data_IF_346691255602
#
_entry.id   IF_346691255602
#
_cell.length_a   1.000
_cell.length_b   1.000
_cell.length_c   1.000
_cell.angle_alpha   90.00
_cell.angle_beta   90.00
_cell.angle_gamma   90.00
#
_symmetry.space_group_name_H-M   'P 1'
#
loop_
_entity.id
_entity.type
_entity.pdbx_description
1 polymer ?
#
# COMPACT_ATOMS: atom_id res chain seq x y z
N UNK A 1 -21.52 0.98 -10.50
CA UNK A 1 -21.74 0.94 -9.49
C UNK A 1 -21.56 -1.01 -8.93
N UNK A 2 -21.07 -1.30 -7.66
CA UNK A 2 -20.52 -2.79 -7.46
C UNK A 2 -21.90 -3.70 -7.52
N UNK A 3 -22.48 -3.25 -6.40
CA UNK A 3 -23.71 -4.22 -5.84
C UNK A 3 -24.93 -3.15 -5.87
N UNK A 4 -25.70 -2.80 -6.64
CA UNK A 4 -26.87 -1.74 -6.63
C UNK A 4 -27.72 -1.41 -5.20
N UNK A 5 -28.11 -2.60 -4.89
CA UNK A 5 -28.86 -2.64 -3.25
C UNK A 5 -28.06 -2.91 -2.54
N UNK A 6 -26.76 -2.38 -2.52
CA UNK A 6 -25.45 -2.77 -1.10
C UNK A 6 -26.21 -2.16 0.12
N UNK A 7 -25.87 -2.53 0.91
CA UNK A 7 -26.70 -2.10 2.44
C UNK A 7 -25.18 -1.72 3.43
N UNK A 8 -24.57 -2.82 3.21
CA UNK A 8 -23.11 -2.88 3.99
C UNK A 8 -21.59 -2.97 3.36
N UNK A 9 -20.42 -2.74 3.70
CA UNK A 9 -19.49 -3.30 3.68
C UNK A 9 -18.88 -4.11 4.65
N UNK A 10 -18.28 -4.80 4.81
CA UNK A 10 -17.71 -5.51 5.94
C UNK A 10 -16.48 -5.74 5.52
N UNK A 11 -15.69 -4.87 6.38
CA UNK A 11 -14.11 -5.02 6.31
C UNK A 11 -13.08 -5.96 7.49
N UNK A 12 -12.20 -6.78 6.54
CA UNK A 12 -10.93 -7.36 7.45
C UNK A 12 -9.93 -7.30 7.24
N UNK A 13 -9.29 -7.07 8.23
CA UNK A 13 -7.55 -6.88 8.55
C UNK A 13 -7.04 -8.21 8.89
N UNK A 14 -6.22 -8.57 7.88
CA UNK A 14 -4.89 -9.44 8.56
C UNK A 14 -3.86 -8.92 9.06
N UNK A 15 -3.30 -8.99 10.30
CA UNK A 15 -2.40 -8.63 10.47
C UNK A 15 -0.46 -9.07 9.95
N UNK A 16 0.27 -8.48 9.44
CA UNK A 16 1.71 -8.99 8.91
C UNK A 16 2.71 -9.48 9.43
N UNK A 17 2.97 -10.47 9.78
CA UNK A 17 3.88 -11.22 10.61
C UNK A 17 5.01 -10.67 10.64
N UNK A 18 5.00 -10.40 12.55
CA UNK A 18 6.34 -9.31 12.88
C UNK A 18 7.73 -9.69 12.48
N UNK A 19 8.11 -11.31 12.37
CA UNK A 19 9.17 -11.89 11.28
C UNK A 19 9.42 -11.30 10.24
N UNK A 20 8.46 -11.09 9.47
CA UNK A 20 8.76 -10.43 8.13
C UNK A 20 9.76 -8.84 8.12
N UNK A 21 9.23 -7.81 8.78
CA UNK A 21 9.38 -6.92 8.89
C UNK A 21 10.62 -6.47 9.42
N UNK A 22 10.75 -7.90 11.01
CA UNK A 22 12.25 -7.56 11.66
C UNK A 22 13.33 -7.88 11.14
N UNK A 23 13.20 -8.90 10.06
CA UNK A 23 13.67 -9.54 8.93
C UNK A 23 14.83 -8.27 8.20
N UNK A 24 13.52 -7.51 7.52
CA UNK A 24 14.19 -6.50 6.88
C UNK A 24 14.96 -5.38 7.11
N UNK A 25 14.30 -5.23 8.28
CA UNK A 25 15.39 -4.07 9.96
C UNK A 25 16.83 -4.92 9.79
N UNK A 26 16.68 -5.79 9.43
CA UNK A 26 18.16 -6.62 9.69
C UNK A 26 18.95 -6.68 8.44
N UNK A 27 18.59 -5.72 7.37
CA UNK A 27 18.70 -6.06 6.17
C UNK A 27 19.07 -7.02 5.25
N UNK A 28 17.97 -8.19 5.32
CA UNK A 28 17.47 -9.44 4.73
C UNK A 28 16.17 -9.19 4.80
N UNK A 29 16.08 -10.54 3.60
CA UNK A 29 14.56 -11.11 3.40
C UNK A 29 13.32 -10.20 2.85
N UNK A 30 13.44 -9.18 2.09
CA UNK A 30 13.35 -8.24 1.00
C UNK A 30 11.93 -8.49 0.24
N UNK A 31 12.80 -9.73 -0.30
CA UNK A 31 11.66 -11.01 -1.27
C UNK A 31 10.74 -11.16 -0.35
N UNK A 32 10.77 -12.01 0.76
CA UNK A 32 10.35 -12.51 1.85
C UNK A 32 9.15 -11.52 2.38
N UNK A 33 9.07 -10.33 2.64
CA UNK A 33 8.05 -10.10 2.97
C UNK A 33 7.08 -9.15 2.11
N UNK A 34 7.51 -9.36 0.70
CA UNK A 34 6.95 -8.98 -0.36
C UNK A 34 5.91 -10.10 -0.92
N UNK A 35 6.55 -11.41 -0.60
CA UNK A 35 5.84 -12.29 -1.30
C UNK A 35 4.97 -12.91 0.36
N UNK A 36 5.26 -13.16 1.21
CA UNK A 36 4.40 -13.57 2.24
C UNK A 36 3.65 -12.82 3.07
N UNK A 37 4.21 -11.58 3.51
CA UNK A 37 3.23 -10.08 3.98
C UNK A 37 2.64 -9.49 3.19
N UNK A 38 2.60 -9.90 1.89
CA UNK A 38 1.91 -8.88 1.15
C UNK A 38 1.06 -10.00 0.11
N UNK A 39 1.78 -10.71 -0.76
CA UNK A 39 1.01 -11.26 -2.02
C UNK A 39 0.20 -12.63 -1.51
N UNK A 40 1.17 -13.32 -0.59
CA UNK A 40 0.12 -14.51 0.02
C UNK A 40 -0.73 -14.19 0.89
N UNK A 41 -0.97 -13.07 1.77
CA UNK A 41 -1.96 -12.48 2.55
C UNK A 41 -3.15 -12.14 1.57
N UNK A 42 -2.77 -11.13 0.38
CA UNK A 42 -3.72 -10.72 -0.37
C UNK A 42 -4.18 -11.54 -1.41
N UNK A 43 -3.59 -12.05 -2.22
CA UNK A 43 -4.08 -13.19 -3.28
C UNK A 43 -4.55 -14.72 -3.00
N UNK A 44 -3.69 -15.31 -1.67
CA UNK A 44 -4.26 -16.47 -1.68
C UNK A 44 -5.50 -16.57 -0.10
N UNK A 45 -4.50 -15.85 1.12
CA UNK A 45 -5.20 -16.05 2.30
C UNK A 45 -6.60 -15.48 1.98
N UNK A 46 -6.96 -14.04 1.52
CA UNK A 46 -7.94 -13.06 1.91
C UNK A 46 -9.00 -13.86 0.36
N UNK A 47 -8.34 -14.30 -0.82
CA UNK A 47 -9.16 -14.69 -1.26
C UNK A 47 -10.04 -16.11 -0.65
N UNK A 48 -9.79 -16.77 -0.01
CA UNK A 48 -9.84 -17.98 0.32
C UNK A 48 -10.55 -17.71 1.57
N UNK A 49 -10.51 -16.80 2.21
CA UNK A 49 -11.13 -16.16 3.35
C UNK A 49 -12.46 -15.46 3.08
N UNK A 50 -12.44 -14.90 1.83
CA UNK A 50 -13.31 -14.04 1.15
C UNK A 50 -14.91 -14.82 0.38
N UNK A 51 -14.01 -15.97 0.13
CA UNK A 51 -14.91 -17.24 -1.00
C UNK A 51 -16.41 -17.93 0.31
N UNK A 52 -15.00 -17.96 1.64
CA UNK A 52 -15.87 -18.82 2.37
C UNK A 52 -17.53 -18.13 3.30
N UNK A 53 -16.63 -16.68 3.52
CA UNK A 53 -17.54 -15.59 4.24
C UNK A 53 -18.43 -15.16 3.43
N UNK A 54 -18.10 -14.89 2.22
CA UNK A 54 -19.27 -14.98 1.21
C UNK A 54 -20.22 -15.82 0.82
N UNK A 55 -20.22 -16.87 0.65
CA UNK A 55 -20.89 -18.16 0.91
C UNK A 55 -21.59 -18.50 2.10
N UNK A 56 -21.10 -17.79 3.02
CA UNK A 56 -21.84 -18.34 4.41
C UNK A 56 -22.73 -17.07 4.57
N UNK A 57 -22.60 -15.70 3.70
CA UNK A 57 -23.63 -14.60 3.25
C UNK A 57 -24.79 -14.99 2.63
N UNK A 58 -24.50 -15.67 1.27
CA UNK A 58 -25.09 -15.52 -0.08
C UNK A 58 -26.18 -17.21 0.95
N UNK A 59 -25.72 -17.87 1.68
CA UNK A 59 -26.65 -19.33 2.50
C UNK A 59 -27.75 -18.43 2.94
N UNK A 60 -27.34 -17.48 3.54
CA UNK A 60 -28.73 -16.33 4.43
C UNK A 60 -29.41 -16.06 3.56
N UNK A 61 -29.55 -15.55 2.25
CA UNK A 61 -30.13 -15.42 1.07
C UNK A 61 -29.66 -13.78 0.72
N UNK A 62 -28.67 -13.34 1.04
CA UNK A 62 -27.77 -12.05 0.57
C UNK A 62 -26.89 -12.35 -0.31
N UNK A 63 -26.74 -11.08 -1.59
CA UNK A 63 -25.39 -11.18 -2.31
C UNK A 63 -24.13 -10.91 -1.69
N UNK A 64 -23.45 -10.94 -1.95
CA UNK A 64 -22.06 -10.77 -1.44
C UNK A 64 -21.03 -10.55 -2.76
N UNK A 65 -20.25 -9.37 -2.75
CA UNK A 65 -19.41 -8.75 -3.97
C UNK A 65 -18.18 -8.91 -2.99
N UNK A 66 -17.16 -9.76 -3.26
CA UNK A 66 -16.09 -10.19 -2.58
C UNK A 66 -15.10 -8.60 -3.52
N UNK A 67 -14.45 -8.32 -2.69
CA UNK A 67 -13.20 -7.37 -2.87
C UNK A 67 -12.17 -7.76 -1.97
N UNK A 68 -10.77 -8.14 -3.02
CA UNK A 68 -9.59 -8.82 -2.85
C UNK A 68 -8.84 -6.99 -3.23
N UNK A 69 -7.26 -6.87 -2.73
CA UNK A 69 -6.40 -6.08 -3.09
C UNK A 69 -6.05 -6.60 -4.64
N UNK A 70 -5.87 -5.87 -5.70
CA UNK A 70 -5.92 -6.34 -6.72
C UNK A 70 -4.45 -5.37 -7.10
N UNK A 71 -3.06 -5.88 -6.65
CA UNK A 71 -1.60 -5.62 -6.96
C UNK A 71 -1.60 -4.59 -8.28
N UNK A 72 -1.58 -3.74 -8.70
CA UNK A 72 -0.96 -2.95 -9.98
C UNK A 72 -2.37 -2.55 -10.52
N UNK A 73 -3.69 -2.58 -10.16
CA UNK A 73 -4.58 -1.58 -10.22
C UNK A 73 -4.13 -0.20 -9.73
N UNK A 74 -4.23 0.92 -10.08
CA UNK A 74 -4.30 2.12 -10.10
C UNK A 74 -4.89 3.38 -9.98
N UNK A 75 -5.58 4.00 -9.42
CA UNK A 75 -6.54 4.92 -9.61
C UNK A 75 -5.64 5.94 -10.09
N UNK A 76 -6.36 6.43 -11.78
CA UNK A 76 -5.73 7.99 -12.51
C UNK A 76 -6.48 8.88 -11.31
N UNK A 77 -5.67 9.83 -10.96
CA UNK A 77 -6.07 10.94 -9.62
C UNK A 77 -6.34 10.18 -8.81
N UNK A 78 -6.20 9.48 -8.36
CA UNK A 78 -6.20 8.78 -6.73
C UNK A 78 -5.54 9.88 -5.81
N UNK A 79 -6.11 10.09 -4.89
CA UNK A 79 -5.89 11.18 -4.05
C UNK A 79 -5.43 10.23 -2.87
N UNK A 80 -4.67 9.68 -2.29
CA UNK A 80 -4.76 8.78 -0.96
C UNK A 80 -4.90 9.73 0.11
N UNK A 81 -3.82 10.13 0.89
CA UNK A 81 -3.63 10.99 2.56
C UNK A 81 -3.96 12.47 2.10
N UNK A 82 -3.71 12.61 1.27
CA UNK A 82 -4.06 14.35 0.72
C UNK A 82 -4.69 14.95 -0.78
N UNK A 83 -5.20 15.81 -0.34
CA UNK A 83 -6.33 15.62 -1.12
C UNK A 83 -5.54 16.45 -2.34
N UNK A 84 -4.67 16.91 -1.95
CA UNK A 84 -3.60 18.22 -2.70
C UNK A 84 -2.27 17.19 -3.99
N UNK A 85 -2.81 16.22 -3.30
CA UNK A 85 -1.54 14.85 -3.84
C UNK A 85 -2.24 14.58 -5.70
N UNK A 86 -1.63 15.22 -6.26
CA UNK A 86 -1.99 14.47 -7.94
C UNK A 86 -1.58 13.73 -8.24
N UNK A 87 -2.27 12.78 -8.73
CA UNK A 87 -1.71 11.72 -9.76
C UNK A 87 -0.57 10.87 -8.90
N UNK A 88 -0.80 9.81 -8.04
CA UNK A 88 -0.02 8.98 -8.26
C UNK A 88 0.21 8.04 -9.00
N UNK A 89 -0.94 7.48 -9.71
CA UNK A 89 -0.99 5.89 -10.13
C UNK A 89 -1.97 6.36 -11.20
N UNK A 90 -1.41 5.48 -12.61
CA UNK A 90 -2.60 5.60 -13.49
C UNK A 90 -3.11 3.83 -13.49
N UNK A 91 -4.51 3.46 -13.75
CA UNK A 91 -4.65 2.49 -13.96
C UNK A 91 -5.30 1.77 -15.36
N UNK A 92 -4.12 1.44 -15.75
CA UNK A 92 -3.91 0.83 -16.90
C UNK A 92 -4.70 0.29 -17.61
N UNK A 93 -5.77 -1.10 -16.42
CA UNK A 93 -6.08 -1.72 -16.82
C UNK A 93 -7.76 -1.28 -16.37
N UNK A 94 -8.19 -0.37 -15.92
CA UNK A 94 -9.94 -0.33 -15.52
C UNK A 94 -10.21 1.45 -16.70
N UNK A 95 -9.34 1.03 -17.67
CA UNK A 95 -10.31 2.31 -18.73
C UNK A 95 -11.25 1.97 -20.00
N UNK A 96 -12.47 2.60 -19.98
CA UNK A 96 -13.50 2.16 -20.95
C UNK A 96 -12.19 2.21 -22.38
N UNK A 97 -12.50 1.33 -23.08
CA UNK A 97 -11.85 1.04 -24.22
C UNK A 97 -12.71 2.36 -25.45
N UNK A 98 -13.76 2.62 -25.20
CA UNK A 98 -14.04 4.26 -26.04
C UNK A 98 -14.70 4.64 -24.76
N UNK A 99 -15.44 6.12 -24.93
CA UNK A 99 -16.04 6.83 -24.64
C UNK A 99 -17.38 6.12 -24.49
N UNK A 100 -18.43 5.99 -23.25
CA UNK A 100 -19.81 5.59 -22.72
C UNK A 100 -19.90 3.95 -22.62
N UNK A 101 -18.23 3.54 -22.96
CA UNK A 101 -18.47 2.00 -22.49
C UNK A 101 -18.05 1.42 -20.90
N UNK A 102 -18.26 0.69 -20.59
CA UNK A 102 -18.45 0.10 -19.43
C UNK A 102 -16.78 0.13 -18.91
N UNK A 103 -16.13 -0.21 -17.76
CA UNK A 103 -14.67 -0.28 -17.24
C UNK A 103 -15.00 -1.83 -17.12
N UNK A 104 -13.29 -2.47 -17.15
CA UNK A 104 -13.96 -3.75 -16.89
C UNK A 104 -14.02 -4.35 -15.81
N UNK A 105 -13.29 -3.29 -14.83
CA UNK A 105 -13.52 -3.97 -12.97
C UNK A 105 -13.50 -2.39 -12.51
N UNK A 106 -14.50 -2.29 -11.79
CA UNK A 106 -15.10 -1.58 -10.96
C UNK A 106 -14.56 -1.56 -9.09
N UNK A 107 -13.51 -0.94 -8.96
CA UNK A 107 -12.40 -1.03 -7.67
C UNK A 107 -12.95 0.14 -6.60
N UNK A 108 -13.19 -0.71 -5.48
CA UNK A 108 -13.54 0.03 -4.14
C UNK A 108 -11.87 0.70 -3.76
N UNK A 109 -11.76 2.57 -3.41
CA UNK A 109 -11.07 2.37 -2.40
C UNK A 109 -10.70 1.75 -0.81
N UNK A 110 -9.86 1.31 -1.04
CA UNK A 110 -9.77 0.26 -0.24
C UNK A 110 -9.06 0.95 1.84
N UNK A 111 -8.34 1.84 1.13
CA UNK A 111 -7.92 3.00 2.26
C UNK A 111 -8.97 3.50 3.41
N UNK A 112 -10.36 4.19 2.15
CA UNK A 112 -11.17 4.86 2.31
C UNK A 112 -12.55 3.81 2.82
N UNK A 113 -12.10 2.58 2.58
CA UNK A 113 -13.20 1.60 3.46
C UNK A 113 -12.58 0.88 4.32
N UNK A 114 -11.35 0.78 4.71
CA UNK A 114 -10.89 0.37 5.53
C UNK A 114 -10.80 1.52 7.31
N UNK A 115 -10.56 2.76 6.49
CA UNK A 115 -10.62 4.11 7.37
C UNK A 115 -12.65 3.68 7.71
N UNK A 116 -13.24 3.74 7.06
CA UNK A 116 -14.61 3.61 7.02
C UNK A 116 -15.30 2.31 8.11
N UNK A 117 -14.90 1.26 7.79
CA UNK A 117 -15.16 0.14 8.47
C UNK A 117 -14.42 -0.25 9.91
N UNK A 118 -13.57 1.20 10.47
CA UNK A 118 -13.17 1.06 11.40
C UNK A 118 -11.75 0.72 11.37
N UNK A 119 -11.45 0.01 10.78
CA UNK A 119 -10.03 -0.79 10.82
C UNK A 119 -8.51 -0.55 11.60
N UNK A 120 -8.91 1.09 10.74
CA UNK A 120 -7.80 1.99 11.67
C UNK A 120 -7.80 3.67 11.04
N UNK A 121 -7.04 4.11 10.93
CA UNK A 121 -6.97 5.58 10.51
C UNK A 121 -5.62 6.10 9.61
N UNK A 122 -5.77 6.83 8.66
CA UNK A 122 -4.49 7.34 8.24
C UNK A 122 -3.51 7.91 8.93
N UNK A 123 -2.64 7.50 8.35
CA UNK A 123 -1.10 8.11 8.97
C UNK A 123 -0.16 8.90 7.64
N UNK A 124 0.27 9.80 8.17
CA UNK A 124 1.35 10.19 7.44
C UNK A 124 2.44 9.99 6.07
N UNK A 125 2.18 8.67 6.77
CA UNK A 125 3.00 7.43 5.71
C UNK A 125 2.10 7.01 4.51
N UNK A 126 0.64 7.35 4.14
CA UNK A 126 0.12 6.98 3.24
C UNK A 126 -0.49 5.36 3.68
N UNK A 127 -0.32 5.52 4.93
CA UNK A 127 -1.48 3.79 5.65
C UNK A 127 -2.29 3.40 5.77
N UNK A 128 -3.49 3.18 6.44
CA UNK A 128 -4.24 2.84 7.03
C UNK A 128 -3.47 2.20 8.57
N UNK A 129 -3.56 3.24 9.78
CA UNK A 129 -2.73 2.31 11.20
C UNK A 129 -3.45 2.41 12.03
N UNK A 130 -3.64 0.68 12.15
CA UNK A 130 -3.71 0.47 13.42
C UNK A 130 -3.20 0.39 14.97
N UNK A 131 -4.22 0.48 16.12
CA UNK A 131 -3.03 0.79 17.30
C UNK A 131 -2.33 -0.43 17.63
N UNK A 132 -3.38 -1.60 17.30
CA UNK A 132 -2.29 -2.98 17.98
C UNK A 132 -0.95 -3.32 16.51
N UNK A 133 -1.32 -3.04 15.51
CA UNK A 133 -0.29 -3.72 14.09
C UNK A 133 -0.08 -2.93 13.51
N UNK A 134 -0.06 -1.11 13.61
CA UNK A 134 0.30 -0.19 13.24
C UNK A 134 -0.27 -0.25 11.82
N UNK A 135 0.90 0.20 10.83
CA UNK A 135 0.93 -0.05 9.32
C UNK A 135 0.94 -1.41 8.65
N UNK A 136 1.24 -2.54 9.59
CA UNK A 136 1.28 -3.62 9.04
C UNK A 136 0.09 -4.55 8.92
N UNK A 137 -0.98 -4.14 8.59
CA UNK A 137 -2.00 -4.72 8.32
C UNK A 137 -2.13 -4.65 6.13
N UNK A 138 -3.18 -6.09 6.06
CA UNK A 138 -3.75 -6.17 4.73
C UNK A 138 -5.16 -6.26 4.96
N UNK A 139 -5.75 -5.43 4.38
CA UNK A 139 -7.75 -5.34 4.02
C UNK A 139 -8.03 -6.53 2.90
N UNK A 140 -9.51 -6.61 3.02
CA UNK A 140 -10.17 -7.45 1.70
C UNK A 140 -11.90 -6.93 2.50
N UNK A 141 -12.64 -6.80 1.27
CA UNK A 141 -13.93 -5.92 1.87
C UNK A 141 -15.09 -7.25 0.77
N UNK A 142 -15.92 -7.33 1.88
CA UNK A 142 -17.73 -7.73 0.72
C UNK A 142 -18.15 -6.73 1.09
N UNK A 143 -18.92 -6.34 -0.32
CA UNK A 143 -19.97 -5.30 -0.25
C UNK A 143 -21.34 -6.15 -0.24
N UNK A 144 -22.20 -6.52 0.11
CA UNK A 144 -23.57 -6.94 0.42
C UNK A 144 -25.00 -6.43 0.85
N UNK A 145 -26.16 -6.81 -0.07
CA UNK A 145 -27.61 -6.05 0.42
C UNK A 145 -27.66 -6.33 2.02
N UNK A 146 -27.09 -7.28 2.45
CA UNK A 146 -27.58 -7.77 4.31
C UNK A 146 -27.57 -6.76 5.04
N UNK A 147 -28.61 -6.19 5.65
CA UNK A 147 -28.73 -5.28 6.66
C UNK A 147 -28.25 -5.69 8.23
N UNK A 148 -26.96 -5.02 8.17
CA UNK A 148 -25.89 -5.09 9.43
C UNK A 148 -25.81 -4.01 10.30
N UNK A 149 -25.96 -3.81 11.37
CA UNK A 149 -25.41 -2.90 12.37
C UNK A 149 -23.88 -2.37 12.12
N UNK A 150 -23.72 -1.24 12.27
CA UNK A 150 -23.01 -0.79 11.59
C UNK A 150 -21.65 -0.71 13.37
N UNK A 151 -20.60 -1.00 12.96
CA UNK A 151 -19.75 -1.10 13.99
C UNK A 151 -19.46 0.68 14.79
N UNK A 152 -18.89 0.74 16.11
CA UNK A 152 -18.80 1.98 16.54
C UNK A 152 -17.39 2.93 15.49
N UNK A 153 -17.35 3.84 14.80
CA UNK A 153 -16.64 5.24 14.74
C UNK A 153 -15.58 4.86 15.65
N UNK A 154 -14.02 4.91 15.21
CA UNK A 154 -12.73 5.03 15.87
C UNK A 154 -13.03 6.36 16.28
N UNK A 155 -12.97 6.48 17.78
CA UNK A 155 -12.84 7.74 18.34
C UNK A 155 -11.68 8.33 18.91
N UNK A 156 -10.73 7.57 18.98
CA UNK A 156 -8.79 8.09 19.14
C UNK A 156 -8.09 8.09 17.85
N UNK A 157 -7.27 9.28 17.61
CA UNK A 157 -6.73 9.44 16.83
C UNK A 157 -5.43 8.27 17.12
N UNK A 158 -5.22 7.53 15.98
CA UNK A 158 -3.88 6.65 16.05
C UNK A 158 -2.59 7.28 15.45
N UNK A 159 -2.91 8.17 14.70
CA UNK A 159 -1.65 8.98 14.47
C UNK A 159 -1.03 10.13 14.56
N UNK A 160 -0.19 10.56 16.16
CA UNK A 160 -0.12 12.01 16.40
C UNK A 160 0.37 12.42 15.87
N UNK A 161 1.57 12.48 14.35
CA UNK A 161 1.89 13.13 13.91
C UNK A 161 3.08 13.20 14.20
N UNK A 162 3.67 12.20 15.00
CA UNK A 162 5.46 12.96 15.57
C UNK A 162 6.48 12.57 14.43
N UNK A 163 5.94 12.34 12.96
CA UNK A 163 7.10 12.47 11.78
C UNK A 163 8.24 11.78 11.48
N UNK A 164 8.05 10.84 12.80
CA UNK A 164 9.36 9.14 12.74
C UNK A 164 9.33 8.70 11.85
N UNK A 165 7.86 8.59 10.89
CA UNK A 165 7.98 8.14 9.26
C UNK A 165 8.82 9.01 8.23
N UNK A 166 8.60 10.54 8.34
CA UNK A 166 9.14 11.25 7.73
C UNK A 166 10.59 11.29 7.77
N UNK A 167 11.54 11.34 9.02
CA UNK A 167 12.65 11.06 9.55
C UNK A 167 13.00 9.83 8.74
N UNK A 168 12.36 8.61 8.56
CA UNK A 168 12.95 7.28 8.36
C UNK A 168 12.64 6.67 7.07
N UNK A 169 12.36 7.74 6.27
CA UNK A 169 11.93 7.44 4.98
C UNK A 169 13.47 8.31 3.85
N UNK A 170 14.18 7.05 3.44
CA UNK A 170 14.90 7.12 2.72
C UNK A 170 15.01 7.82 1.30
N UNK A 171 13.54 8.35 0.58
CA UNK A 171 13.61 9.10 0.05
C UNK A 171 13.18 10.49 0.13
N UNK A 172 12.58 10.53 1.30
CA UNK A 172 11.96 12.00 1.86
C UNK A 172 10.67 11.68 0.67
N UNK A 173 9.94 10.97 0.97
CA UNK A 173 8.63 10.63 0.12
C UNK A 173 7.56 11.06 1.21
N UNK A 174 7.87 10.94 2.25
CA UNK A 174 7.02 11.77 3.27
C UNK A 174 6.70 12.89 3.70
N UNK A 175 6.26 13.82 3.71
CA UNK A 175 6.24 15.25 4.60
C UNK A 175 4.90 15.41 6.06
N UNK A 176 4.66 16.49 5.80
CA UNK A 176 3.81 16.97 6.80
C UNK A 176 2.44 16.80 5.94
N UNK A 177 2.27 16.72 4.62
CA UNK A 177 1.44 16.67 4.07
C UNK A 177 0.99 15.34 4.16
N UNK A 178 1.62 14.44 3.83
CA UNK A 178 1.55 12.75 3.50
C UNK A 178 2.65 12.35 2.99
N UNK A 179 2.09 11.10 1.95
CA UNK A 179 2.94 10.67 1.11
C UNK A 179 2.97 10.79 -0.68
N UNK A 180 4.00 11.13 -0.65
CA UNK A 180 4.39 11.53 -2.55
C UNK A 180 4.30 9.88 -3.19
N UNK A 181 3.83 9.18 -3.92
CA UNK A 181 4.02 8.04 -4.25
C UNK A 181 4.54 8.04 -5.15
N UNK A 182 4.71 8.41 -6.29
CA UNK A 182 5.41 8.43 -7.07
C UNK A 182 6.94 8.72 -6.39
N UNK A 183 7.51 9.76 -5.63
CA UNK A 183 8.79 9.71 -4.79
C UNK A 183 9.32 8.59 -4.70
N UNK A 184 7.87 8.19 -3.35
CA UNK A 184 7.63 6.43 -2.72
C UNK A 184 8.59 5.53 -3.45
N UNK A 185 7.68 5.20 -4.88
CA UNK A 185 8.20 4.10 -5.71
C UNK A 185 9.23 4.11 -6.07
N UNK A 186 10.18 5.13 -6.91
CA UNK A 186 11.36 5.16 -6.84
C UNK A 186 12.08 4.34 -5.65
N UNK A 187 12.00 4.98 -4.63
CA UNK A 187 12.83 4.80 -3.44
C UNK A 187 12.46 3.21 -2.69
N UNK A 188 11.41 2.63 -3.11
CA UNK A 188 10.89 1.43 -2.82
C UNK A 188 11.40 0.02 -3.57
N UNK A 189 11.90 0.77 -5.09
CA UNK A 189 13.07 -0.11 -5.71
C UNK A 189 14.37 -0.03 -5.34
N UNK A 190 14.65 0.92 -4.60
CA UNK A 190 15.98 0.89 -3.93
C UNK A 190 17.13 2.02 -4.43
N UNK A 191 16.87 2.94 -5.12
CA UNK A 191 17.25 4.23 -5.40
C UNK A 191 17.82 5.37 -4.18
N UNK A 192 18.29 4.26 -2.91
CA UNK A 192 19.07 5.29 -2.15
C UNK A 192 20.33 4.93 -1.27
N UNK A 193 21.23 5.18 -0.74
CA UNK A 193 22.87 4.75 -0.34
C UNK A 193 22.58 3.89 0.72
N UNK A 194 21.07 3.50 1.41
CA UNK A 194 21.10 2.91 2.49
C UNK A 194 20.85 1.33 1.99
N UNK A 195 20.73 1.23 0.46
CA UNK A 195 20.10 0.09 -0.26
C UNK A 195 21.49 -0.87 -0.25
N UNK A 196 21.29 -2.29 0.13
CA UNK A 196 22.92 -2.72 0.66
C UNK A 196 23.17 -3.11 -0.74
N UNK A 197 22.55 -3.20 -2.23
CA UNK A 197 22.83 -3.81 -3.17
C UNK A 197 23.29 -2.22 -4.19
N UNK A 198 23.23 -1.57 -4.16
CA UNK A 198 24.21 -0.47 -4.40
C UNK A 198 25.80 -0.55 -4.51
N UNK A 199 26.37 -0.77 -6.35
CA UNK A 199 27.31 -0.73 -6.21
C UNK A 199 28.20 0.81 -6.77
N UNK A 200 29.02 0.76 -7.14
CA UNK A 200 29.62 2.48 -7.93
C UNK A 200 29.41 2.40 -9.18
N UNK A 201 28.74 1.46 -9.99
CA UNK A 201 28.62 1.25 -11.17
C UNK A 201 26.82 2.02 -10.82
N UNK A 202 26.03 1.75 -10.28
CA UNK A 202 24.83 2.40 -10.25
C UNK A 202 24.41 3.77 -10.82
N UNK A 203 24.68 4.20 -11.35
CA UNK A 203 23.99 5.10 -11.86
C UNK A 203 25.30 5.88 -11.96
N UNK A 204 26.65 5.64 -12.49
CA UNK A 204 27.72 6.60 -12.35
C UNK A 204 27.85 6.98 -13.73
N UNK A 205 26.91 6.83 -15.18
CA UNK A 205 27.21 8.17 -16.42
C UNK A 205 25.93 9.16 -15.38
N UNK A 206 25.25 9.12 -14.90
CA UNK A 206 23.70 10.02 -14.37
C UNK A 206 24.03 11.03 -13.53
N UNK A 207 24.15 12.74 -14.20
CA UNK A 207 24.98 13.38 -13.12
C UNK A 207 24.15 13.87 -12.04
N UNK A 208 23.10 13.19 -11.87
CA UNK A 208 21.67 13.59 -10.78
C UNK A 208 22.14 12.52 -9.45
N UNK A 209 22.97 11.21 -9.67
CA UNK A 209 23.00 9.94 -9.07
C UNK A 209 23.35 10.43 -7.49
N UNK A 210 24.38 11.66 -6.99
CA UNK A 210 24.32 11.58 -5.85
C UNK A 210 22.77 12.29 -5.21
N UNK A 211 22.60 13.55 -5.77
CA UNK A 211 21.00 13.49 -5.69
C UNK A 211 19.91 12.67 -5.40
N UNK A 212 19.93 11.56 -6.01
CA UNK A 212 18.99 10.29 -6.77
C UNK A 212 19.36 9.49 -5.16
N UNK A 213 20.84 9.09 -4.72
CA UNK A 213 20.96 8.06 -3.51
C UNK A 213 20.61 9.01 -2.59
N UNK A 214 21.19 10.10 -2.52
CA UNK A 214 20.56 11.04 -0.99
C UNK A 214 19.20 11.07 -0.48
N UNK A 215 18.41 10.65 -1.58
CA UNK A 215 16.89 11.26 -1.85
C UNK A 215 16.50 12.70 -1.82
N UNK A 216 17.22 13.22 -2.28
CA UNK A 216 17.04 14.95 -2.76
C UNK A 216 16.74 15.50 -4.24
N UNK A 217 16.59 14.40 -5.10
CA UNK A 217 16.18 14.40 -6.50
C UNK A 217 14.72 13.90 -6.07
N UNK A 218 13.75 14.97 -6.26
CA UNK A 218 11.91 14.54 -7.14
C UNK A 218 12.10 13.81 -8.28
N UNK A 219 10.84 12.97 -8.19
CA UNK A 219 10.26 12.68 -9.34
C UNK A 219 8.56 12.39 -9.62
N UNK A 220 8.41 12.74 -10.69
CA UNK A 220 6.97 12.92 -10.54
C UNK A 220 6.59 11.75 -11.62
N UNK A 221 5.55 11.67 -12.11
CA UNK A 221 5.44 10.29 -13.06
C UNK A 221 6.47 10.10 -14.33
N UNK A 222 6.90 11.30 -14.53
CA UNK A 222 7.71 11.09 -16.09
C UNK A 222 8.89 10.23 -16.02
N UNK A 223 9.57 10.99 -14.82
CA UNK A 223 11.23 10.78 -14.47
C UNK A 223 11.05 9.42 -13.45
N UNK A 224 9.88 9.43 -12.81
CA UNK A 224 9.87 7.92 -11.96
C UNK A 224 10.12 6.58 -12.97
N UNK A 225 9.06 6.63 -14.25
CA UNK A 225 8.93 5.60 -15.18
C UNK A 225 10.48 5.65 -16.03
N UNK A 226 11.22 6.99 -16.09
CA UNK A 226 12.73 6.89 -16.95
C UNK A 226 13.69 6.18 -15.68
N UNK A 227 13.86 6.46 -14.60
CA UNK A 227 14.37 5.89 -13.70
C UNK A 227 13.95 4.61 -13.15
N UNK A 228 12.90 3.90 -13.08
CA UNK A 228 12.71 2.82 -13.12
C UNK A 228 13.49 1.76 -13.87
N UNK A 229 13.82 1.98 -15.05
CA UNK A 229 14.93 1.06 -16.28
C UNK A 229 16.31 1.14 -15.37
N UNK A 230 16.75 1.85 -14.92
CA UNK A 230 18.08 1.80 -13.92
C UNK A 230 17.93 0.73 -12.67
N UNK A 231 16.53 0.89 -12.47
CA UNK A 231 16.21 0.10 -10.97
C UNK A 231 16.22 -1.39 -11.00
N UNK A 232 16.05 -1.45 -12.39
CA UNK A 232 15.84 -3.29 -12.59
C UNK A 232 16.77 -4.11 -12.59
N UNK A 233 18.02 -3.51 -11.83
CA UNK A 233 19.07 -4.49 -11.47
C UNK A 233 19.11 -5.84 -10.85
N UNK A 234 17.83 -5.57 -9.59
CA UNK A 234 17.27 -7.20 -9.32
C UNK A 234 15.88 -7.33 -9.95
N UNK A 235 16.19 -8.93 -9.95
CA UNK A 235 14.63 -9.45 -10.83
C UNK A 235 13.38 -9.31 -9.86
N UNK A 236 12.17 -9.06 -10.49
CA UNK A 236 11.10 -9.66 -9.76
C UNK A 236 10.95 -11.00 -9.36
N UNK A 237 9.96 -11.11 -8.27
CA UNK A 237 9.76 -12.65 -8.01
C UNK A 237 8.88 -13.30 -9.66
N UNK A 238 9.04 -14.41 -9.78
CA UNK A 238 8.37 -15.06 -10.82
C UNK A 238 6.66 -14.47 -11.16
N UNK A 239 5.94 -13.87 -9.75
CA UNK A 239 4.83 -13.48 -9.59
C UNK A 239 4.43 -12.28 -10.04
N UNK A 240 5.79 -11.25 -10.53
CA UNK A 240 5.97 -9.91 -10.65
C UNK A 240 6.01 -9.38 -9.33
N UNK A 241 6.17 -9.69 -8.37
CA UNK A 241 6.58 -8.75 -7.17
C UNK A 241 8.09 -8.22 -6.93
N UNK A 242 8.34 -6.69 -6.79
CA UNK A 242 9.92 -6.70 -6.53
C UNK A 242 9.98 -6.47 -5.30
N UNK A 243 11.22 -6.77 -4.85
CA UNK A 243 11.48 -6.71 -3.52
C UNK A 243 11.22 -5.58 -2.88
N UNK A 244 11.17 -5.10 -1.90
CA UNK A 244 10.97 -4.02 -0.86
C UNK A 244 12.22 -3.37 -0.18
N UNK A 245 13.24 -2.73 -1.07
CA UNK A 245 14.38 -2.07 -0.81
C UNK A 245 14.53 -1.27 0.02
N UNK A 246 13.82 -0.22 0.40
CA UNK A 246 13.41 0.76 1.21
C UNK A 246 13.26 0.18 2.61
N UNK A 247 12.93 -0.99 2.50
CA UNK A 247 13.14 -2.22 4.49
C UNK A 247 11.93 -1.56 4.70
N UNK A 248 10.67 -0.88 3.90
CA UNK A 248 9.42 -0.33 5.07
C UNK A 248 10.21 0.59 6.07
N UNK A 249 10.98 1.13 6.34
CA UNK A 249 11.86 1.77 7.02
C UNK A 249 10.17 2.97 7.84
N UNK A 250 9.47 3.91 7.43
CA UNK A 250 8.76 4.57 7.20
C UNK A 250 7.82 3.93 8.42
N UNK A 251 7.38 2.50 8.00
CA UNK A 251 6.55 1.44 8.46
C UNK A 251 6.85 1.30 10.23
N UNK A 252 7.86 0.52 9.97
CA UNK A 252 8.98 -0.07 11.27
C UNK A 252 8.94 1.15 12.15
N UNK A 253 9.50 2.60 11.90
CA UNK A 253 9.36 3.31 12.89
C UNK A 253 7.86 3.71 13.28
N UNK A 254 7.04 4.18 12.63
CA UNK A 254 5.50 4.35 13.10
C UNK A 254 5.23 3.11 13.82
N UNK A 255 5.51 2.17 13.72
CA UNK A 255 5.29 1.07 14.43
C UNK A 255 6.48 1.36 15.80
N UNK A 256 7.03 0.96 16.15
CA UNK A 256 8.00 1.32 17.30
C UNK A 256 7.62 2.51 17.80
N UNK A 257 7.34 3.81 17.23
CA UNK A 257 6.73 5.08 18.05
C UNK A 257 5.04 4.44 18.59
N UNK A 258 4.42 3.94 18.18
CA UNK A 258 2.84 3.32 18.62
C UNK A 258 3.42 2.68 19.75
N UNK A 259 4.41 1.46 19.89
CA UNK A 259 4.73 0.82 20.58
C UNK A 259 5.64 1.39 21.73
N UNK A 260 6.09 2.40 21.90
CA UNK A 260 7.15 3.46 22.73
C UNK A 260 8.14 2.41 22.68
N UNK A 261 8.86 2.34 21.34
CA UNK A 261 9.77 1.41 21.43
C UNK A 261 11.14 1.69 20.98
N UNK A 262 10.77 3.14 21.09
CA UNK A 262 12.14 4.03 20.53
C UNK A 262 12.85 4.91 21.19
#
# INVERSE_FOLDING_TARGET
>A
MILPNAKAIIGFGFAVPKGLYKAMENGNQFYTYTTLGVKYIDEEMAEIFLLKMGGMIEDEGYDACLQKAIPNLKIKGDKTTNPEVVDTYELIHAEAVEEGKPVPDVIIDFGKAAFSCGLGEWGLNGKIINKEYGPFMRYCFIITDMPLETDNELKDAVCDKCGECIKACPGNAIDKNGLDSWQCSVYYKGAHKSNPFITDEFLKDNPERDAILNGEKRFDCESAREIYKELSFLPNTQWGYSPCLCGRRCDIACFKHLKGEM
#
